data_IF_220493564113
#
_entry.id   IF_220493564113
#
_cell.length_a   1.000
_cell.length_b   1.000
_cell.length_c   1.000
_cell.angle_alpha   90.00
_cell.angle_beta   90.00
_cell.angle_gamma   90.00
#
_symmetry.space_group_name_H-M   'P 1'
#
loop_
_entity.id
_entity.type
_entity.pdbx_description
1 polymer ?
#
# COMPACT_ATOMS: atom_id res chain seq x y z
N UNK A 1 1.27 -12.07 -14.29
CA UNK A 1 2.60 -11.33 -14.11
C UNK A 1 4.16 -11.62 -13.97
N UNK A 2 4.11 -13.22 -13.66
CA UNK A 2 5.82 -14.03 -13.59
C UNK A 2 6.07 -14.19 -15.36
N UNK A 3 5.25 -14.64 -16.08
CA UNK A 3 5.22 -14.95 -17.13
C UNK A 3 5.82 -14.06 -18.01
N UNK A 4 5.41 -12.42 -17.63
CA UNK A 4 5.73 -11.09 -18.19
C UNK A 4 7.04 -10.56 -18.04
N UNK A 5 7.43 -11.43 -17.11
CA UNK A 5 8.84 -10.84 -16.43
C UNK A 5 9.64 -12.30 -17.46
N UNK A 6 9.69 -13.33 -17.33
CA UNK A 6 10.02 -14.30 -17.93
C UNK A 6 10.49 -13.95 -19.70
N UNK A 7 9.41 -13.03 -19.62
CA UNK A 7 9.20 -12.71 -21.21
C UNK A 7 10.09 -11.62 -21.70
N UNK A 8 10.77 -11.58 -20.32
CA UNK A 8 11.98 -9.93 -20.95
C UNK A 8 10.57 -8.79 -20.55
N UNK A 9 10.17 -8.56 -20.46
CA UNK A 9 9.41 -7.37 -20.10
C UNK A 9 9.63 -6.53 -18.71
N UNK A 10 10.39 -5.66 -18.88
CA UNK A 10 10.48 -4.61 -17.95
C UNK A 10 9.86 -4.12 -16.85
N UNK A 11 10.15 -3.87 -15.94
CA UNK A 11 9.28 -3.22 -15.01
C UNK A 11 10.19 -2.77 -13.90
N UNK A 12 10.09 -1.06 -13.84
CA UNK A 12 10.62 -0.27 -12.50
C UNK A 12 9.98 -1.05 -11.22
N UNK A 13 9.01 -1.65 -11.09
CA UNK A 13 8.57 -1.76 -9.71
C UNK A 13 7.51 -2.81 -9.68
N UNK A 14 7.37 -3.74 -8.93
CA UNK A 14 6.32 -5.44 -9.08
C UNK A 14 5.98 -5.11 -7.38
N UNK A 15 4.69 -5.18 -7.22
CA UNK A 15 3.98 -5.38 -5.78
C UNK A 15 3.13 -6.38 -6.06
N UNK A 16 3.74 -7.92 -5.24
CA UNK A 16 2.89 -8.76 -5.05
C UNK A 16 1.99 -8.79 -3.81
N UNK A 17 0.60 -8.79 -4.02
CA UNK A 17 -0.40 -8.52 -2.99
C UNK A 17 -0.87 -10.06 -2.44
N UNK A 18 -1.89 -10.30 -1.58
CA UNK A 18 -1.63 -11.93 -1.16
C UNK A 18 -3.52 -11.80 -1.22
N UNK A 19 -3.82 -10.78 -1.49
CA UNK A 19 -5.65 -10.69 -1.84
C UNK A 19 -5.78 -10.39 -3.50
N UNK A 20 -6.84 -11.48 -3.88
CA UNK A 20 -7.13 -11.30 -5.05
C UNK A 20 -8.02 -9.46 -5.38
N UNK A 21 -7.43 -8.88 -6.48
CA UNK A 21 -7.68 -7.34 -6.82
C UNK A 21 -7.15 -6.40 -5.39
N UNK A 22 -6.01 -6.97 -5.31
CA UNK A 22 -5.60 -6.01 -3.97
C UNK A 22 -6.22 -5.68 -2.55
N UNK A 23 -6.03 -4.41 -1.40
CA UNK A 23 -6.32 -4.34 -0.19
C UNK A 23 -7.67 -4.14 -0.08
N UNK A 24 -7.72 -3.59 -1.61
CA UNK A 24 -9.63 -2.93 -1.71
C UNK A 24 -10.59 -3.88 -1.50
N UNK A 25 -10.04 -5.37 -1.69
CA UNK A 25 -10.38 -6.52 -1.64
C UNK A 25 -10.30 -7.65 -0.55
N UNK A 26 -9.97 -6.89 0.62
CA UNK A 26 -9.03 -7.46 1.89
C UNK A 26 -9.92 -7.98 2.47
N UNK A 27 -9.60 -8.58 3.47
CA UNK A 27 -10.38 -8.60 4.77
C UNK A 27 -10.32 -7.35 5.79
N UNK A 28 -11.83 -7.33 6.20
CA UNK A 28 -12.09 -6.12 7.13
C UNK A 28 -12.66 -5.29 6.02
N UNK A 29 -12.79 -5.29 4.78
CA UNK A 29 -13.47 -4.67 3.71
C UNK A 29 -15.31 -5.12 4.13
N UNK A 30 -16.48 -4.10 3.95
CA UNK A 30 -17.68 -4.34 3.90
C UNK A 30 -17.96 -6.00 2.78
N UNK A 31 -18.77 -6.60 3.86
CA UNK A 31 -19.37 -7.70 3.29
C UNK A 31 -20.02 -7.51 2.40
N UNK A 32 -20.58 -7.93 1.16
CA UNK A 32 -21.38 -7.49 0.40
C UNK A 32 -22.12 -9.12 -0.16
N UNK A 33 -23.66 -8.69 -0.85
CA UNK A 33 -24.61 -9.73 -0.95
C UNK A 33 -24.42 -10.32 -2.12
N UNK A 34 -24.57 -11.94 -2.48
CA UNK A 34 -24.12 -12.69 -3.60
C UNK A 34 -24.91 -11.83 -4.62
N UNK A 35 -25.83 -11.34 -4.41
CA UNK A 35 -26.85 -10.99 -5.87
C UNK A 35 -26.19 -9.57 -6.41
N UNK A 36 -25.28 -9.03 -5.14
CA UNK A 36 -24.37 -7.36 -6.27
C UNK A 36 -23.12 -8.18 -6.30
N UNK A 37 -22.57 -9.23 -5.73
CA UNK A 37 -21.35 -9.69 -6.16
C UNK A 37 -21.19 -10.04 -7.75
N UNK A 38 -22.36 -10.80 -8.25
CA UNK A 38 -22.86 -11.19 -9.09
C UNK A 38 -22.86 -10.27 -10.40
N UNK A 39 -23.60 -9.11 -10.23
CA UNK A 39 -23.97 -8.17 -11.18
C UNK A 39 -22.70 -6.55 -11.33
N UNK A 40 -21.74 -6.51 -9.88
CA UNK A 40 -21.15 -5.58 -9.64
C UNK A 40 -19.90 -5.85 -9.94
N UNK A 41 -18.54 -5.03 -10.11
CA UNK A 41 -16.97 -5.34 -10.04
C UNK A 41 -16.95 -4.75 -8.81
N UNK A 42 -17.15 -5.02 -7.62
CA UNK A 42 -16.70 -4.59 -6.33
C UNK A 42 -15.16 -3.80 -5.83
N UNK A 43 -14.55 -4.64 -6.43
CA UNK A 43 -13.06 -4.17 -6.62
C UNK A 43 -12.74 -3.10 -8.06
N UNK A 44 -13.63 -2.97 -8.89
CA UNK A 44 -13.13 -1.45 -9.50
C UNK A 44 -14.07 -0.59 -8.85
N UNK A 45 -14.92 -0.44 -8.45
CA UNK A 45 -16.13 0.02 -7.86
C UNK A 45 -15.11 0.64 -6.32
N UNK A 46 -14.91 0.30 -5.45
CA UNK A 46 -13.87 0.50 -4.14
C UNK A 46 -12.48 1.24 -4.94
N UNK A 47 -11.80 0.58 -5.47
CA UNK A 47 -10.47 1.40 -6.30
C UNK A 47 -10.48 2.99 -7.06
N UNK A 48 -11.94 2.64 -8.12
CA UNK A 48 -12.48 3.98 -7.88
C UNK A 48 -12.91 5.36 -6.84
N UNK A 49 -13.58 5.03 -6.18
CA UNK A 49 -13.39 5.84 -4.79
C UNK A 49 -12.40 6.21 -4.52
N UNK A 50 -10.88 5.42 -4.14
CA UNK A 50 -9.54 6.14 -3.89
C UNK A 50 -9.04 6.69 -5.18
N UNK A 51 -8.77 6.39 -6.30
CA UNK A 51 -8.64 7.00 -7.45
C UNK A 51 -8.96 8.38 -7.28
N UNK A 52 -10.45 8.58 -7.42
CA UNK A 52 -11.37 9.48 -7.31
C UNK A 52 -10.90 10.81 -6.44
N UNK A 53 -10.35 10.37 -4.50
CA UNK A 53 -10.17 10.89 -4.02
C UNK A 53 -8.78 11.48 -3.78
N UNK A 54 -8.01 10.20 -4.34
CA UNK A 54 -6.62 10.45 -4.81
C UNK A 54 -6.19 12.39 -5.85
N UNK A 55 -7.08 12.33 -6.82
CA UNK A 55 -7.07 12.99 -8.11
C UNK A 55 -7.86 14.38 -7.27
N UNK A 56 -8.54 14.05 -6.57
CA UNK A 56 -9.43 15.83 -6.28
C UNK A 56 -7.85 16.62 -5.05
N UNK A 57 -7.32 15.60 -4.76
CA UNK A 57 -6.27 16.41 -3.62
C UNK A 57 -5.23 17.38 -4.53
N UNK A 58 -5.21 18.38 -3.84
CA UNK A 58 -4.05 19.40 -4.09
C UNK A 58 -2.77 19.06 -4.29
N UNK A 59 -2.46 17.88 -2.62
CA UNK A 59 -1.17 17.75 -2.45
C UNK A 59 -1.07 16.38 -2.26
N UNK A 60 -0.43 15.78 -3.74
CA UNK A 60 -0.42 14.41 -4.42
C UNK A 60 0.29 13.62 -3.96
N UNK A 61 1.86 14.36 -3.55
CA UNK A 61 3.32 13.70 -3.59
C UNK A 61 3.98 14.22 -1.83
N UNK A 62 3.58 12.76 -1.13
CA UNK A 62 3.81 12.95 0.30
C UNK A 62 5.04 13.99 0.71
N UNK A 63 6.50 14.19 -0.21
CA UNK A 63 7.47 15.29 0.17
C UNK A 63 6.71 16.70 0.43
N UNK A 64 5.65 17.04 -0.75
CA UNK A 64 5.11 18.09 -0.51
C UNK A 64 4.14 18.53 0.46
N UNK A 65 3.67 17.56 1.29
CA UNK A 65 2.83 17.35 2.08
C UNK A 65 3.62 18.55 3.76
N UNK A 66 2.95 19.66 4.16
CA UNK A 66 4.03 20.20 5.07
C UNK A 66 3.52 19.34 6.71
N UNK A 67 2.71 19.19 7.31
CA UNK A 67 2.93 18.48 8.37
C UNK A 67 4.41 17.11 7.83
N UNK A 68 4.44 16.37 7.08
CA UNK A 68 5.64 15.38 6.78
C UNK A 68 7.03 16.23 6.77
N UNK A 69 6.81 17.35 5.87
CA UNK A 69 8.21 18.40 6.02
C UNK A 69 8.70 18.78 8.01
N UNK A 70 7.74 19.26 8.47
CA UNK A 70 7.69 19.27 9.97
C UNK A 70 8.05 17.81 10.86
N UNK A 71 7.57 16.79 10.15
CA UNK A 71 8.04 15.89 11.33
C UNK A 71 9.59 15.32 11.11
N UNK A 72 9.97 15.47 10.21
CA UNK A 72 11.12 15.28 9.33
C UNK A 72 12.55 16.05 10.16
N UNK A 73 11.86 17.54 10.14
CA UNK A 73 12.66 18.37 10.74
C UNK A 73 12.59 18.60 12.43
N UNK A 74 11.49 18.25 13.15
CA UNK A 74 11.75 18.00 14.17
C UNK A 74 12.31 16.68 14.63
N UNK A 75 11.47 15.59 14.12
CA UNK A 75 12.74 14.07 15.02
C UNK A 75 13.65 13.78 13.39
N UNK A 76 13.40 13.88 12.33
CA UNK A 76 13.98 12.77 11.87
C UNK A 76 15.56 13.66 10.64
N UNK A 77 15.31 15.11 10.70
CA UNK A 77 16.08 15.58 10.37
C UNK A 77 15.76 15.74 8.73
N UNK A 78 16.79 15.27 8.25
CA UNK A 78 16.20 14.69 7.11
C UNK A 78 16.37 13.39 6.07
N UNK A 79 15.18 13.19 4.93
CA UNK A 79 15.38 11.64 4.36
C UNK A 79 16.69 11.39 4.61
N UNK A 80 16.45 10.03 4.50
CA UNK A 80 17.36 9.27 4.36
C UNK A 80 18.63 9.14 5.45
N UNK A 81 18.48 10.34 6.07
CA UNK A 81 18.94 10.34 7.88
C UNK A 81 19.49 9.35 8.68
N UNK A 82 20.59 9.06 9.29
CA UNK A 82 20.84 8.18 10.40
C UNK A 82 19.49 7.35 11.32
N UNK A 83 18.99 8.60 11.60
CA UNK A 83 17.79 8.76 12.74
C UNK A 83 16.93 7.88 12.03
N UNK A 84 16.53 8.60 10.53
CA UNK A 84 15.26 8.21 9.54
C UNK A 84 15.16 6.59 9.41
N UNK A 85 16.38 6.10 9.03
CA UNK A 85 16.47 4.74 9.12
C UNK A 85 16.40 3.57 10.18
N UNK A 86 17.27 4.26 11.40
CA UNK A 86 16.81 3.48 12.53
C UNK A 86 15.55 3.43 13.02
N UNK A 87 14.64 4.58 12.73
CA UNK A 87 13.42 4.84 13.79
C UNK A 87 12.27 4.21 12.65
N UNK A 88 12.35 4.68 10.78
CA UNK A 88 11.19 4.11 9.83
C UNK A 88 11.96 2.56 9.52
N UNK A 89 13.01 2.10 9.65
CA UNK A 89 13.41 0.96 9.32
C UNK A 89 13.18 -0.26 10.88
N UNK A 90 12.55 -1.58 9.93
CA UNK A 90 12.63 -2.72 11.01
C UNK A 90 13.34 -3.53 10.66
N UNK A 91 13.91 -4.74 11.15
CA UNK A 91 14.46 -5.85 10.73
C UNK A 91 13.28 -7.16 10.81
N UNK A 92 13.91 -7.86 10.10
CA UNK A 92 13.05 -9.04 10.18
C UNK A 92 13.30 -10.04 11.59
N UNK A 93 12.35 -10.83 12.50
CA UNK A 93 12.48 -11.12 13.52
C UNK A 93 11.87 -12.16 13.49
N UNK A 94 12.22 -13.78 13.82
CA UNK A 94 12.08 -14.77 13.71
C UNK A 94 10.72 -14.87 14.53
N UNK A 95 9.69 -15.36 14.14
CA UNK A 95 7.92 -15.25 14.86
C UNK A 95 7.80 -17.02 15.32
N UNK A 96 8.36 -17.89 15.09
CA UNK A 96 7.97 -18.88 15.41
C UNK A 96 7.58 -19.68 16.13
N UNK A 97 8.16 -19.35 17.53
CA UNK A 97 7.54 -18.91 18.98
C UNK A 97 6.42 -18.48 19.33
N UNK A 98 6.20 -17.64 18.62
CA UNK A 98 4.59 -16.57 18.97
C UNK A 98 3.61 -17.66 17.80
N UNK A 99 3.55 -18.45 17.20
CA UNK A 99 2.31 -19.05 16.55
C UNK A 99 1.81 -19.98 17.84
N UNK A 100 1.18 -19.56 18.26
CA UNK A 100 0.12 -20.45 19.01
C UNK A 100 -0.93 -21.42 18.14
N UNK A 101 -0.45 -22.39 18.03
CA UNK A 101 -1.60 -23.49 17.59
C UNK A 101 -2.69 -24.00 18.50
#
# INVERSE_FOLDING_TARGET
MLERVKAGEEFTFIEIMGCPGGCVNGGGQPIQPASVRQTVDIKAERAKVLYNNDAAKTIRKSHENPFLKAVYEEYFGEPNSHKAHEILHTTYVDRSKDVIM
#
